data_IF_560157460523
#
_entry.id   IF_560157460523
#
_cell.length_a   1.000
_cell.length_b   1.000
_cell.length_c   1.000
_cell.angle_alpha   90.00
_cell.angle_beta   90.00
_cell.angle_gamma   90.00
#
_symmetry.space_group_name_H-M   'P 1'
#
loop_
_entity.id
_entity.type
_entity.pdbx_description
1 polymer ?
#
# COMPACT_ATOMS: atom_id res chain seq x y z
N UNK A 1 9.67 -8.98 -10.65
CA UNK A 1 8.97 -8.64 -8.83
C UNK A 1 8.64 -7.61 -9.55
N UNK A 2 7.75 -6.59 -8.70
CA UNK A 2 6.81 -4.85 -8.69
C UNK A 2 7.46 -4.54 -7.56
N UNK A 3 8.33 -3.31 -7.39
CA UNK A 3 8.53 -2.50 -6.35
C UNK A 3 9.66 -3.79 -6.04
N UNK A 4 10.44 -4.47 -6.36
CA UNK A 4 12.22 -4.49 -5.72
C UNK A 4 12.92 -3.73 -4.90
N UNK A 5 13.38 -2.67 -6.13
CA UNK A 5 13.74 -1.38 -5.78
C UNK A 5 13.49 -0.88 -3.98
N UNK A 6 12.25 -0.96 -3.98
CA UNK A 6 11.71 -0.31 -2.44
C UNK A 6 12.21 -0.99 -1.65
N UNK A 7 12.38 -2.16 -1.49
CA UNK A 7 12.77 -2.90 -0.04
C UNK A 7 14.72 -2.04 -0.05
N UNK A 8 15.47 -2.89 -1.16
CA UNK A 8 17.04 -2.31 -1.82
C UNK A 8 16.53 -0.72 -0.94
N UNK A 9 15.98 0.17 -1.79
CA UNK A 9 16.41 1.11 -1.31
C UNK A 9 16.52 2.37 -0.13
N UNK A 10 15.03 1.31 0.63
CA UNK A 10 15.23 1.56 2.39
C UNK A 10 16.41 0.60 3.19
N UNK A 11 16.43 -0.19 2.55
CA UNK A 11 18.35 -1.01 3.19
C UNK A 11 19.19 0.06 2.86
N UNK A 12 19.60 0.52 1.74
CA UNK A 12 20.51 1.37 1.56
C UNK A 12 20.67 2.77 2.28
N UNK A 13 19.64 3.19 2.60
CA UNK A 13 19.35 4.59 3.08
C UNK A 13 19.48 4.54 4.39
N UNK A 14 19.24 3.42 5.30
CA UNK A 14 19.06 2.63 6.47
C UNK A 14 20.46 2.50 6.94
N UNK A 15 21.26 1.61 6.12
CA UNK A 15 23.27 1.48 6.06
C UNK A 15 23.69 2.96 5.64
N UNK A 16 23.65 3.48 5.00
CA UNK A 16 24.30 4.54 4.75
C UNK A 16 24.78 6.10 5.78
N UNK A 17 25.92 6.18 5.73
CA UNK A 17 26.26 7.30 7.00
C UNK A 17 26.48 8.83 6.36
N UNK A 18 26.18 8.88 5.18
CA UNK A 18 25.81 10.23 4.79
C UNK A 18 25.11 9.93 2.92
N UNK A 19 24.08 10.94 2.64
CA UNK A 19 23.67 11.26 1.14
C UNK A 19 23.93 12.40 1.01
N UNK A 20 24.03 12.90 -0.25
CA UNK A 20 23.98 14.01 -1.05
C UNK A 20 22.91 14.71 -1.59
N UNK A 21 22.22 15.38 -1.81
CA UNK A 21 21.07 15.69 -2.78
C UNK A 21 21.66 16.64 -4.30
N UNK A 22 21.53 16.51 -5.00
CA UNK A 22 22.05 17.11 -6.32
C UNK A 22 20.63 18.00 -6.59
N UNK A 23 20.61 19.61 -6.60
CA UNK A 23 19.65 20.29 -6.55
C UNK A 23 19.56 20.35 -8.13
N UNK A 24 18.38 20.15 -8.62
CA UNK A 24 18.12 20.61 -9.79
C UNK A 24 18.68 19.87 -11.36
N UNK A 25 19.40 18.97 -10.89
CA UNK A 25 19.70 17.39 -11.71
C UNK A 25 18.65 16.47 -12.23
N UNK A 26 18.24 16.51 -13.37
CA UNK A 26 17.64 15.43 -13.51
C UNK A 26 18.36 14.22 -13.86
N UNK A 27 18.14 12.85 -13.40
CA UNK A 27 19.54 11.96 -14.02
C UNK A 27 18.48 10.61 -14.38
N UNK A 28 17.05 10.87 -13.49
CA UNK A 28 16.42 9.72 -14.24
C UNK A 28 15.03 10.44 -15.06
N UNK A 29 15.19 9.59 -16.78
CA UNK A 29 13.41 10.29 -17.39
C UNK A 29 12.54 8.91 -17.14
N UNK A 30 11.44 9.25 -16.55
CA UNK A 30 10.67 8.04 -16.42
C UNK A 30 9.80 8.13 -18.17
N UNK A 31 10.32 7.07 -18.77
CA UNK A 31 9.33 6.67 -20.12
C UNK A 31 8.40 6.31 -19.88
N UNK A 32 6.85 6.82 -19.98
CA UNK A 32 5.88 6.32 -20.21
C UNK A 32 5.21 5.12 -21.40
N UNK A 33 5.63 4.09 -21.04
CA UNK A 33 5.97 2.76 -22.00
C UNK A 33 4.08 2.12 -22.42
N UNK A 34 3.30 1.99 -23.06
CA UNK A 34 2.04 1.31 -23.29
C UNK A 34 2.47 -0.14 -22.75
N UNK A 35 1.55 -0.67 -21.88
CA UNK A 35 2.03 -2.56 -21.25
C UNK A 35 3.09 -2.54 -20.16
N UNK A 36 3.50 -0.60 -19.21
CA UNK A 36 4.71 -0.91 -18.55
C UNK A 36 4.06 -1.51 -17.22
N UNK A 37 4.62 -2.15 -16.82
CA UNK A 37 4.17 -3.47 -15.25
C UNK A 37 4.10 -2.54 -14.40
N UNK A 38 4.55 -1.14 -14.00
CA UNK A 38 4.08 -0.50 -13.06
C UNK A 38 2.29 -0.09 -13.63
N UNK A 39 1.84 0.02 -14.54
CA UNK A 39 0.55 0.72 -15.06
C UNK A 39 -0.53 -0.26 -15.73
N UNK A 40 -0.41 -1.55 -15.30
CA UNK A 40 -1.76 -2.36 -15.46
C UNK A 40 -1.49 -3.46 -14.58
N UNK A 41 -2.32 -3.93 -13.51
CA UNK A 41 -2.68 -4.38 -12.57
C UNK A 41 -2.21 -6.04 -13.14
N UNK A 42 -1.67 -6.66 -12.57
CA UNK A 42 -0.78 -8.16 -12.52
C UNK A 42 -1.79 -9.11 -11.08
N UNK A 43 -1.98 -9.89 -11.44
CA UNK A 43 -2.61 -10.93 -10.58
C UNK A 43 -2.15 -11.68 -9.49
N UNK A 44 -0.41 -11.74 -9.73
CA UNK A 44 1.03 -11.97 -9.00
C UNK A 44 1.26 -10.32 -8.47
N UNK A 45 0.25 -9.55 -8.10
CA UNK A 45 1.13 -8.09 -7.74
C UNK A 45 0.86 -7.83 -6.09
N UNK A 46 -0.23 -8.82 -5.82
CA UNK A 46 -0.54 -9.74 -4.53
C UNK A 46 0.69 -10.14 -3.36
N UNK A 47 0.83 -11.55 -4.14
CA UNK A 47 2.07 -12.23 -3.57
C UNK A 47 3.05 -11.49 -3.87
N UNK A 48 3.62 -10.93 -4.84
CA UNK A 48 4.96 -10.04 -4.53
C UNK A 48 4.70 -8.83 -3.66
N UNK A 49 3.56 -8.47 -3.18
CA UNK A 49 4.11 -7.55 -2.30
C UNK A 49 4.20 -7.76 -0.86
N UNK A 50 3.17 -9.19 -0.84
CA UNK A 50 3.15 -10.04 0.52
C UNK A 50 4.80 -10.03 0.96
N UNK A 51 5.21 -10.72 0.07
CA UNK A 51 6.95 -11.02 -0.48
C UNK A 51 7.29 -9.59 0.42
N UNK A 52 7.98 -8.60 0.00
CA UNK A 52 8.03 -7.51 0.08
C UNK A 52 7.98 -7.14 1.31
N UNK A 53 6.84 -7.13 1.91
CA UNK A 53 6.76 -6.65 3.53
C UNK A 53 7.47 -7.63 4.48
N UNK A 54 7.30 -9.00 3.78
CA UNK A 54 8.22 -9.57 4.61
C UNK A 54 9.60 -9.55 4.67
N UNK A 55 10.00 -9.50 3.80
CA UNK A 55 11.36 -8.72 3.17
C UNK A 55 11.92 -7.81 4.37
N UNK A 56 11.25 -7.06 3.77
CA UNK A 56 10.94 -5.46 4.57
C UNK A 56 11.36 -5.80 5.92
N UNK A 57 10.40 -6.70 6.55
CA UNK A 57 9.85 -7.11 8.34
C UNK A 57 11.55 -7.51 8.81
N UNK A 58 12.12 -8.75 7.69
CA UNK A 58 12.80 -9.43 7.91
C UNK A 58 14.11 -8.57 8.36
N UNK A 59 14.68 -7.87 7.26
CA UNK A 59 15.48 -6.74 7.50
C UNK A 59 15.50 -6.20 9.09
N UNK A 60 14.94 -5.30 8.70
CA UNK A 60 14.16 -4.21 9.85
C UNK A 60 14.02 -4.55 11.51
N UNK A 61 13.50 -5.42 11.43
CA UNK A 61 13.14 -6.48 12.93
C UNK A 61 14.58 -6.63 13.32
N UNK A 62 15.17 -6.89 13.20
CA UNK A 62 16.73 -6.60 13.48
C UNK A 62 17.70 -5.70 13.22
N UNK A 63 17.25 -4.13 13.37
CA UNK A 63 17.72 -3.40 13.82
C UNK A 63 17.49 -2.96 15.11
N UNK A 64 18.84 -2.59 15.85
CA UNK A 64 18.87 -2.49 17.30
C UNK A 64 18.41 -1.42 18.18
N UNK A 65 18.75 -0.19 16.90
CA UNK A 65 18.67 1.37 17.25
C UNK A 65 17.66 2.04 17.04
N UNK A 66 16.83 1.67 16.43
CA UNK A 66 15.11 1.70 16.33
C UNK A 66 14.14 0.88 15.83
N UNK A 67 13.40 1.21 16.26
CA UNK A 67 11.56 0.19 16.19
C UNK A 67 11.09 0.76 15.29
N UNK A 68 11.26 -0.23 13.94
CA UNK A 68 10.42 -0.13 12.87
C UNK A 68 9.05 -0.42 12.53
N UNK A 69 8.48 -1.52 13.78
CA UNK A 69 7.52 -1.70 13.60
C UNK A 69 6.24 -0.62 13.13
N UNK A 70 6.11 0.49 13.59
CA UNK A 70 5.34 0.98 12.70
C UNK A 70 4.90 1.20 11.42
N UNK A 71 6.21 1.76 10.91
CA UNK A 71 6.64 1.60 9.45
C UNK A 71 6.52 0.57 8.62
N UNK A 72 6.68 -0.64 9.38
CA UNK A 72 6.56 -1.57 8.06
C UNK A 72 5.17 -2.69 8.20
N UNK A 73 4.40 -1.87 9.73
CA UNK A 73 2.46 -1.83 9.54
C UNK A 73 2.26 -0.88 8.41
N UNK A 74 2.48 0.12 8.46
CA UNK A 74 2.18 1.33 7.46
C UNK A 74 2.58 0.88 6.25
N UNK A 75 3.20 0.33 5.61
CA UNK A 75 3.50 -0.24 4.79
C UNK A 75 2.75 -1.61 4.01
N UNK A 76 2.48 -2.22 5.38
CA UNK A 76 1.43 -3.14 5.07
C UNK A 76 -0.23 -2.91 4.41
N UNK A 77 -0.56 -1.78 5.48
CA UNK A 77 -1.33 -1.04 5.30
C UNK A 77 -1.68 -0.81 3.74
N UNK A 78 -0.87 0.51 3.58
CA UNK A 78 -0.53 0.95 1.75
C UNK A 78 -0.94 -0.46 0.63
N UNK A 79 0.11 -1.38 0.83
CA UNK A 79 -0.18 -2.48 0.30
C UNK A 79 -1.09 -3.20 0.12
N UNK A 80 -2.39 -3.64 1.12
CA UNK A 80 -3.72 -4.00 1.18
C UNK A 80 -4.81 -3.11 0.90
N UNK A 81 -4.21 -1.78 0.66
CA UNK A 81 -5.36 -0.62 0.31
C UNK A 81 -5.16 -0.28 -1.05
N UNK A 82 -4.22 -1.02 -1.73
CA UNK A 82 -4.02 -0.97 -3.43
C UNK A 82 -4.54 -1.91 -3.76
N UNK A 83 -4.25 -2.91 -3.42
CA UNK A 83 -4.86 -4.39 -3.93
C UNK A 83 -6.35 -4.10 -4.04
N UNK A 84 -6.95 -3.96 -2.41
CA UNK A 84 -8.52 -3.71 -2.63
C UNK A 84 -9.11 -2.25 -3.64
N UNK A 85 -8.21 -1.66 -3.71
CA UNK A 85 -8.56 -0.35 -4.81
C UNK A 85 -8.57 -0.86 -6.11
N UNK A 86 -7.27 -1.77 -6.76
CA UNK A 86 -7.53 -2.41 -7.58
C UNK A 86 -8.42 -3.46 -8.03
N UNK A 87 -9.41 -4.54 -6.79
CA UNK A 87 -9.92 -5.00 -7.06
C UNK A 87 -11.58 -4.73 -7.23
N UNK A 88 -11.71 -3.71 -6.68
CA UNK A 88 -12.45 -2.83 -6.85
C UNK A 88 -13.14 -1.56 -8.44
N UNK A 89 -12.08 -1.46 -8.49
CA UNK A 89 -12.07 -0.32 -9.63
C UNK A 89 -12.12 -1.37 -11.04
N UNK A 90 -11.52 -3.24 -10.81
CA UNK A 90 -11.74 -3.98 -12.07
C UNK A 90 -13.12 -4.25 -12.50
N UNK A 91 -13.57 -3.64 -13.86
CA UNK A 91 -14.99 -3.89 -14.52
C UNK A 91 -15.12 -4.97 -14.83
N UNK A 92 -14.35 -5.73 -14.98
CA UNK A 92 -14.41 -7.45 -15.52
C UNK A 92 -15.04 -8.08 -14.37
N UNK A 93 -14.68 -7.71 -13.41
CA UNK A 93 -14.86 -8.52 -12.23
C UNK A 93 -16.91 -8.30 -11.38
N UNK A 94 -17.19 -9.31 -11.14
CA UNK A 94 -18.89 -9.26 -11.01
C UNK A 94 -18.56 -8.36 -9.06
N UNK A 95 -19.77 -7.89 -8.93
CA UNK A 95 -19.70 -7.04 -7.61
C UNK A 95 -19.67 -8.48 -6.25
N UNK A 96 -20.06 -9.52 -6.85
CA UNK A 96 -19.75 -10.71 -6.01
C UNK A 96 -18.63 -11.42 -5.74
N UNK A 97 -17.84 -11.16 -6.68
CA UNK A 97 -16.31 -11.40 -6.96
C UNK A 97 -15.38 -10.64 -6.12
N UNK A 98 -15.95 -9.22 -6.68
CA UNK A 98 -14.74 -8.21 -5.89
C UNK A 98 -15.19 -8.09 -4.61
N UNK A 99 -16.05 -8.36 -4.08
CA UNK A 99 -16.09 -8.81 -2.53
C UNK A 99 -15.90 -9.80 -2.03
N UNK A 100 -15.42 -11.03 -2.61
CA UNK A 100 -14.92 -12.54 -2.37
C UNK A 100 -13.16 -11.98 -2.16
N UNK A 101 -12.63 -11.53 -3.31
CA UNK A 101 -11.82 -10.87 -3.25
C UNK A 101 -10.67 -9.82 -2.27
N UNK A 102 -12.02 -9.20 -2.01
CA UNK A 102 -11.30 -8.00 -1.00
C UNK A 102 -11.43 -8.56 0.33
N UNK A 103 -12.64 -9.40 0.79
CA UNK A 103 -12.59 -10.19 1.78
C UNK A 103 -11.56 -11.18 1.92
N UNK A 104 -10.76 -11.62 0.95
CA UNK A 104 -9.92 -12.34 0.65
C UNK A 104 -8.43 -11.60 1.38
N UNK A 105 -8.22 -10.55 0.99
CA UNK A 105 -7.07 -9.16 1.14
C UNK A 105 -7.17 -9.64 3.02
N UNK A 106 -8.65 -8.78 3.21
CA UNK A 106 -8.55 -7.93 4.68
C UNK A 106 -8.80 -9.76 5.74
N UNK A 107 -9.04 -10.93 5.36
CA UNK A 107 -8.55 -12.33 6.12
C UNK A 107 -7.19 -12.41 5.78
N UNK A 108 -6.34 -12.40 5.06
CA UNK A 108 -5.07 -12.82 4.69
C UNK A 108 -4.38 -12.48 6.31
N UNK A 109 -3.62 -13.57 6.74
CA UNK A 109 -3.04 -13.51 8.24
C UNK A 109 -2.06 -12.33 7.92
N UNK A 110 -1.40 -12.39 7.40
CA UNK A 110 -0.31 -11.30 7.34
C UNK A 110 -0.82 -9.94 8.05
N UNK A 111 -2.09 -9.25 6.74
CA UNK A 111 -2.60 -8.39 6.81
C UNK A 111 -3.66 -8.24 8.52
N UNK A 112 -3.83 -9.23 9.04
CA UNK A 112 -4.97 -9.25 10.17
C UNK A 112 -3.71 -9.23 11.43
N UNK A 113 -2.34 -9.76 11.29
CA UNK A 113 -1.04 -9.71 12.34
C UNK A 113 -0.60 -7.82 12.27
N UNK A 114 -0.83 -7.73 11.02
CA UNK A 114 -0.31 -6.46 10.78
C UNK A 114 -1.17 -4.77 11.44
N UNK A 115 -2.48 -5.48 11.02
CA UNK A 115 -3.41 -4.00 11.55
C UNK A 115 -3.69 -4.46 13.11
N UNK A 116 -2.96 -5.41 13.82
CA UNK A 116 -3.18 -5.48 15.15
C UNK A 116 -2.25 -4.29 15.87
N UNK A 117 -2.26 -3.23 16.46
CA UNK A 117 -1.84 -2.38 17.03
C UNK A 117 -1.08 -1.34 16.24
N UNK A 118 -1.35 -1.01 14.55
CA UNK A 118 -0.88 -0.14 14.01
C UNK A 118 -1.76 1.06 14.90
N UNK A 119 -0.42 2.00 15.09
CA UNK A 119 -0.63 3.19 15.74
C UNK A 119 -1.54 4.18 14.02
N UNK A 120 -2.64 4.67 14.21
CA UNK A 120 -3.10 5.39 13.11
C UNK A 120 -3.70 7.31 13.81
N UNK A 121 -2.98 7.33 14.76
CA UNK A 121 -3.56 8.80 15.63
C UNK A 121 -3.13 9.47 14.68
N UNK A 122 -1.75 9.87 13.91
CA UNK A 122 -0.84 10.71 13.34
C UNK A 122 -1.75 10.68 11.79
N UNK A 123 -2.45 10.04 11.54
CA UNK A 123 -3.46 9.88 10.01
C UNK A 123 -4.43 10.74 10.16
N UNK A 124 -4.79 11.19 8.82
CA UNK A 124 -5.95 12.41 8.39
C UNK A 124 -7.09 11.24 8.49
N UNK A 125 -8.48 11.61 8.97
CA UNK A 125 -9.74 11.10 9.25
C UNK A 125 -10.08 10.15 7.96
N UNK A 126 -9.78 9.96 6.89
CA UNK A 126 -9.94 9.43 6.02
C UNK A 126 -9.04 8.29 5.66
N UNK A 127 -8.04 8.03 6.14
CA UNK A 127 -7.01 6.86 6.66
C UNK A 127 -7.42 6.09 7.57
N UNK A 128 -8.15 6.76 8.85
CA UNK A 128 -8.57 6.16 9.80
C UNK A 128 -9.92 4.91 9.08
N UNK A 129 -10.66 5.79 8.96
CA UNK A 129 -11.65 5.18 8.29
C UNK A 129 -11.56 3.89 7.04
N UNK A 130 -10.08 4.18 6.10
CA UNK A 130 -9.72 2.85 5.52
C UNK A 130 -9.45 1.88 6.77
N UNK A 131 -8.33 2.43 7.76
CA UNK A 131 -7.75 1.54 8.36
C UNK A 131 -8.76 0.60 9.33
N UNK A 132 -10.10 1.57 9.80
CA UNK A 132 -11.26 0.78 10.64
C UNK A 132 -11.33 -0.18 9.53
N UNK A 133 -11.85 -0.15 8.15
CA UNK A 133 -12.54 -0.86 7.11
C UNK A 133 -11.62 -2.13 7.15
N UNK A 134 -10.30 -2.32 7.15
CA UNK A 134 -9.77 -3.51 6.57
C UNK A 134 -9.71 -4.57 7.91
N UNK A 135 -9.43 -3.55 9.34
CA UNK A 135 -9.54 -4.06 10.97
C UNK A 135 -10.37 -4.60 11.22
N UNK A 136 -11.58 -4.22 10.88
CA UNK A 136 -13.06 -4.96 10.96
C UNK A 136 -13.48 -6.05 9.83
N UNK A 137 -13.07 -5.85 9.13
CA UNK A 137 -12.94 -6.66 7.52
C UNK A 137 -14.26 -6.43 7.22
N UNK A 138 -14.99 -4.86 6.89
CA UNK A 138 -16.12 -4.36 6.69
C UNK A 138 -16.17 -3.72 5.32
N UNK A 139 -16.15 -4.58 4.10
CA UNK A 139 -16.39 -4.19 2.88
C UNK A 139 -17.58 -3.04 2.53
N UNK A 140 -18.64 -3.02 3.23
CA UNK A 140 -19.52 -2.01 3.64
C UNK A 140 -18.77 -0.60 3.48
N UNK A 141 -18.13 -0.08 4.95
CA UNK A 141 -17.56 0.84 5.07
C UNK A 141 -16.44 1.29 4.16
N UNK A 142 -16.01 0.01 3.50
CA UNK A 142 -14.72 0.35 2.92
C UNK A 142 -15.58 0.87 1.29
N UNK A 143 -16.81 0.07 1.05
CA UNK A 143 -17.43 1.09 -0.07
C UNK A 143 -17.92 2.40 0.44
N UNK A 144 -18.26 2.58 1.25
CA UNK A 144 -18.62 3.70 1.83
C UNK A 144 -17.27 5.32 1.86
N UNK A 145 -16.32 4.47 1.87
CA UNK A 145 -15.09 5.30 2.20
C UNK A 145 -14.60 5.69 0.84
N UNK A 146 -14.93 4.69 -0.05
CA UNK A 146 -14.60 5.01 -1.76
C UNK A 146 -15.45 5.70 -2.01
N UNK A 147 -16.61 6.09 -1.88
CA UNK A 147 -17.78 6.86 -2.69
C UNK A 147 -17.04 7.99 -2.31
N UNK A 148 -16.93 8.64 -0.91
CA UNK A 148 -16.69 9.59 -0.27
C UNK A 148 -15.34 9.93 -1.26
N UNK A 149 -14.69 9.30 -1.28
CA UNK A 149 -12.68 9.73 -1.89
C UNK A 149 -13.36 10.27 -3.33
N UNK A 150 -14.10 9.16 -3.88
CA UNK A 150 -14.37 9.75 -5.67
C UNK A 150 -15.00 11.63 -5.17
N UNK A 151 -15.92 11.30 -4.75
CA UNK A 151 -16.53 12.87 -4.69
C UNK A 151 -15.39 14.25 -4.10
N UNK A 152 -14.63 13.24 -3.33
CA UNK A 152 -13.80 14.93 -2.95
C UNK A 152 -12.22 15.07 -3.75
N UNK A 153 -12.42 13.82 -5.02
CA UNK A 153 -11.38 14.14 -6.10
C UNK A 153 -12.11 14.70 -7.52
N UNK A 154 -13.67 15.41 -6.84
CA UNK A 154 -14.50 15.86 -8.83
C UNK A 154 -14.27 17.17 -7.85
N UNK A 155 -14.83 17.32 -6.94
CA UNK A 155 -14.66 18.68 -5.99
C UNK A 155 -13.06 20.01 -6.32
N UNK A 156 -12.29 18.54 -6.34
CA UNK A 156 -10.90 19.05 -6.32
C UNK A 156 -10.55 19.37 -8.48
N UNK A 157 -11.22 18.93 -9.69
CA UNK A 157 -11.27 19.09 -10.37
C UNK A 157 -11.81 20.34 -11.39
N UNK A 158 -12.95 20.75 -10.24
CA UNK A 158 -13.82 22.23 -10.51
C UNK A 158 -12.95 23.51 -9.76
N UNK A 159 -12.10 23.53 -9.25
CA UNK A 159 -11.09 24.23 -9.21
C UNK A 159 -9.47 24.00 -9.59
#
# INVERSE_FOLDING_TARGET
HVSEDAPFGSEVLYCANSFAYLKGDQFYHYRTTEGSVSRTYKSWWWDSHLKINEETENFFSKCEDYDFTQQIKSNMFYLARAEIYYILCNSALTRRDQNRKVKAVMDHPRVVRMMKGFDVSPYPIQFKMLYWSIRYRSIGLRRLVSLCSNVTTLFRRTH
#
